data_IF_348688556640
#
_entry.id   IF_348688556640
#
_cell.length_a   1.000
_cell.length_b   1.000
_cell.length_c   1.000
_cell.angle_alpha   90.00
_cell.angle_beta   90.00
_cell.angle_gamma   90.00
#
_symmetry.space_group_name_H-M   'P 1'
#
loop_
_entity.id
_entity.type
_entity.pdbx_description
1 polymer ?
#
# COMPACT_ATOMS: atom_id res chain seq x y z
N UNK A 1 6.64 -6.63 0.11
CA UNK A 1 4.83 -6.99 0.33
C UNK A 1 4.44 -8.51 0.32
N UNK A 2 3.29 -8.79 0.47
CA UNK A 2 2.76 -10.35 0.72
C UNK A 2 2.56 -10.95 -0.21
N UNK A 3 3.98 -12.14 -0.06
CA UNK A 3 3.73 -12.75 -1.68
C UNK A 3 2.81 -14.29 -2.14
N UNK A 4 2.09 -14.03 -0.27
CA UNK A 4 1.14 -15.17 -0.75
C UNK A 4 -0.55 -14.46 -1.27
N UNK A 5 -0.15 -13.46 -1.21
CA UNK A 5 -1.71 -12.70 -2.21
C UNK A 5 -1.23 -11.99 -3.35
N UNK A 6 -0.28 -12.14 -4.24
CA UNK A 6 0.29 -11.95 -5.58
C UNK A 6 -0.72 -11.50 -6.61
N UNK A 7 -1.21 -12.79 -6.45
CA UNK A 7 -2.44 -13.46 -7.65
C UNK A 7 -3.33 -12.55 -7.76
N UNK A 8 -3.76 -12.24 -5.92
CA UNK A 8 -5.14 -11.57 -5.92
C UNK A 8 -5.04 -10.09 -5.76
N UNK A 9 -3.49 -9.58 -5.70
CA UNK A 9 -3.32 -8.11 -5.76
C UNK A 9 -3.03 -7.75 -6.96
N UNK A 10 -2.98 -8.45 -7.96
CA UNK A 10 -2.90 -8.30 -9.64
C UNK A 10 -4.27 -8.44 -9.89
N UNK A 11 -5.10 -9.37 -10.06
CA UNK A 11 -6.66 -8.90 -9.85
C UNK A 11 -7.27 -8.21 -9.42
N UNK A 12 -6.95 -7.86 -7.87
CA UNK A 12 -7.44 -6.79 -7.42
C UNK A 12 -7.43 -4.95 -8.29
N UNK A 13 -5.85 -4.96 -8.31
CA UNK A 13 -5.42 -3.94 -9.03
C UNK A 13 -6.34 -3.60 -10.35
N UNK A 14 -6.60 -4.30 -11.26
CA UNK A 14 -7.30 -4.17 -12.42
C UNK A 14 -8.98 -4.25 -12.15
N UNK A 15 -9.69 -5.19 -10.97
CA UNK A 15 -10.80 -4.57 -10.45
C UNK A 15 -11.31 -4.20 -9.88
N UNK A 16 -10.38 -3.44 -9.11
CA UNK A 16 -10.31 -2.59 -8.08
C UNK A 16 -9.91 -1.21 -7.95
N UNK A 17 -10.57 -0.25 -8.58
CA UNK A 17 -9.43 0.96 -8.73
C UNK A 17 -9.12 1.87 -7.37
N UNK A 18 -9.58 1.15 -6.33
CA UNK A 18 -9.50 1.55 -4.87
C UNK A 18 -8.40 0.91 -4.86
N UNK A 19 -8.15 0.09 -4.87
CA UNK A 19 -6.90 -0.88 -5.07
C UNK A 19 -5.91 -0.74 -5.27
N UNK A 20 -5.95 -0.25 -6.25
CA UNK A 20 -4.85 0.55 -7.37
C UNK A 20 -4.15 1.78 -7.09
N UNK A 21 -4.84 2.54 -6.79
CA UNK A 21 -5.15 3.73 -6.25
C UNK A 21 -3.99 3.41 -4.57
N UNK A 22 -4.30 2.86 -3.90
CA UNK A 22 -3.78 2.37 -2.44
C UNK A 22 -2.38 1.70 -3.17
N UNK A 23 -2.18 1.16 -3.84
CA UNK A 23 -0.80 0.86 -4.04
C UNK A 23 0.30 1.66 -4.80
N UNK A 24 -0.75 2.20 -5.86
CA UNK A 24 0.22 3.63 -6.47
C UNK A 24 0.80 4.46 -5.21
N UNK A 25 0.18 4.98 -4.15
CA UNK A 25 0.29 5.88 -2.82
C UNK A 25 1.08 4.87 -2.12
N UNK A 26 1.08 3.81 -2.08
CA UNK A 26 2.28 3.18 -1.08
C UNK A 26 3.58 3.55 -1.60
N UNK A 27 3.89 3.22 -2.97
CA UNK A 27 5.05 2.92 -4.15
C UNK A 27 5.69 4.57 -4.07
N UNK A 28 4.58 5.63 -4.35
CA UNK A 28 5.00 6.79 -4.20
C UNK A 28 5.59 7.53 -2.83
N UNK A 29 5.01 6.55 -1.53
CA UNK A 29 5.19 6.87 -0.03
C UNK A 29 6.53 6.67 0.30
N UNK A 30 6.87 4.92 -0.62
CA UNK A 30 8.22 4.37 -0.23
C UNK A 30 8.70 5.26 -1.15
N UNK A 31 9.05 5.37 -2.41
CA UNK A 31 10.11 5.95 -2.97
C UNK A 31 10.13 7.43 -2.39
N UNK A 32 9.14 8.32 -1.36
CA UNK A 32 9.61 9.66 -1.34
C UNK A 32 10.21 9.58 -0.11
N UNK A 33 10.30 8.32 0.85
CA UNK A 33 10.78 8.22 2.43
C UNK A 33 12.60 8.00 1.80
N UNK A 34 12.36 6.98 0.99
CA UNK A 34 13.79 6.45 0.29
C UNK A 34 14.48 7.96 -0.09
N UNK A 35 13.80 8.88 -0.70
CA UNK A 35 14.93 9.99 -0.98
C UNK A 35 15.12 10.77 -0.01
N UNK A 36 13.90 10.99 0.64
CA UNK A 36 14.20 11.71 2.18
C UNK A 36 15.41 11.25 2.74
N UNK A 37 15.32 9.93 3.30
CA UNK A 37 16.65 8.94 3.90
C UNK A 37 18.03 9.37 3.66
N UNK A 38 18.01 9.28 2.08
CA UNK A 38 19.40 9.39 1.25
C UNK A 38 19.96 11.17 1.38
N UNK A 39 18.55 11.83 2.32
CA UNK A 39 18.67 13.21 2.49
C UNK A 39 19.32 13.43 3.53
N UNK A 40 20.87 13.57 3.94
CA UNK A 40 21.35 13.77 4.85
C UNK A 40 20.95 15.49 5.78
N UNK A 41 20.20 15.93 5.40
CA UNK A 41 19.73 17.49 5.79
C UNK A 41 18.45 16.97 6.44
N UNK A 42 17.69 15.80 5.75
CA UNK A 42 16.32 16.11 6.06
C UNK A 42 16.04 14.75 7.27
N UNK A 43 16.77 14.04 7.34
CA UNK A 43 17.16 12.90 8.77
C UNK A 43 16.57 13.23 10.09
N UNK A 44 16.07 14.42 10.39
CA UNK A 44 15.30 15.05 11.51
C UNK A 44 14.05 15.69 11.14
N UNK A 45 13.67 14.80 10.10
CA UNK A 45 12.24 15.68 9.44
C UNK A 45 10.98 14.85 9.99
N UNK A 46 9.72 15.47 10.54
CA UNK A 46 8.62 14.83 11.36
C UNK A 46 7.89 14.62 9.99
N UNK A 47 7.96 14.89 8.72
CA UNK A 47 7.55 14.64 7.49
C UNK A 47 7.89 12.97 7.26
N UNK A 48 9.25 12.80 7.83
CA UNK A 48 9.57 11.19 7.64
C UNK A 48 9.00 9.99 8.50
N UNK A 49 8.62 10.47 9.77
CA UNK A 49 7.71 9.95 10.40
C UNK A 49 6.11 9.95 10.11
N UNK A 50 5.61 10.86 9.79
CA UNK A 50 4.30 11.29 9.17
C UNK A 50 4.03 10.39 8.09
N UNK A 51 5.25 9.93 7.15
CA UNK A 51 4.94 9.07 5.60
C UNK A 51 5.19 7.61 6.27
N UNK A 52 6.21 7.10 7.03
CA UNK A 52 5.95 5.89 7.78
C UNK A 52 4.85 5.96 8.10
N UNK A 53 4.40 6.43 9.03
CA UNK A 53 2.71 6.33 9.47
C UNK A 53 2.01 5.90 8.42
N UNK A 54 1.96 7.01 7.47
CA UNK A 54 1.02 6.72 6.19
C UNK A 54 1.67 5.40 5.49
N UNK A 55 2.39 4.88 4.99
CA UNK A 55 2.83 3.86 4.27
C UNK A 55 2.31 2.64 5.41
N UNK A 56 2.32 2.80 6.60
CA UNK A 56 1.53 1.66 7.65
C UNK A 56 0.08 1.43 7.17
N UNK A 57 -0.60 2.62 7.13
CA UNK A 57 -1.81 2.47 6.80
C UNK A 57 -2.46 2.01 5.98
N UNK A 58 -1.56 2.66 4.64
CA UNK A 58 -2.15 1.87 3.30
C UNK A 58 -1.66 0.60 3.20
N UNK A 59 -0.48 -0.38 3.85
CA UNK A 59 -0.38 -1.63 3.94
C UNK A 59 -1.84 -2.01 4.65
N UNK A 60 -1.99 -1.18 5.51
CA UNK A 60 -3.05 -2.12 6.29
C UNK A 60 -4.46 -2.38 5.90
N UNK A 61 -4.88 -0.87 5.21
CA UNK A 61 -5.82 -1.03 4.13
C UNK A 61 -5.84 -1.68 2.61
N UNK A 62 -4.54 -1.81 2.33
CA UNK A 62 -4.35 -3.25 0.98
C UNK A 62 -4.64 -4.42 1.78
N UNK A 63 -4.26 -5.00 2.81
CA UNK A 63 -4.29 -5.93 3.96
C UNK A 63 -5.88 -6.44 3.92
N UNK A 64 -6.49 -5.77 4.38
CA UNK A 64 -8.14 -5.53 4.48
C UNK A 64 -8.98 -5.94 2.95
N UNK A 65 -8.47 -5.36 2.06
CA UNK A 65 -8.58 -5.57 0.62
C UNK A 65 -8.50 -7.27 0.23
N UNK A 66 -7.49 -7.38 -0.08
CA UNK A 66 -6.82 -8.95 -0.12
C UNK A 66 -8.02 -9.30 0.76
N UNK A 67 -8.26 -9.52 1.82
CA UNK A 67 -8.69 -10.69 2.66
C UNK A 67 -10.08 -10.35 2.76
N UNK A 68 -11.00 -9.13 2.30
CA UNK A 68 -12.51 -8.85 2.04
C UNK A 68 -12.62 -10.04 0.59
N UNK A 69 -11.69 -9.50 -0.47
CA UNK A 69 -11.68 -10.55 -1.36
C UNK A 69 -11.32 -12.05 -1.65
N UNK A 70 -10.65 -12.39 -0.52
CA UNK A 70 -10.23 -13.84 0.06
C UNK A 70 -11.43 -14.26 0.44
N UNK A 71 -12.23 -13.43 1.45
CA UNK A 71 -13.77 -13.70 1.94
C UNK A 71 -14.71 -13.48 1.18
N UNK A 72 -14.82 -12.89 0.70
CA UNK A 72 -15.82 -13.15 -0.12
C UNK A 72 -15.47 -13.63 -1.96
N UNK A 73 -15.30 -14.59 -2.37
CA UNK A 73 -14.69 -15.13 -3.43
C UNK A 73 -16.23 -15.18 -3.98
N UNK A 74 -17.46 -14.79 -3.57
CA UNK A 74 -18.25 -15.27 -4.21
C UNK A 74 -19.83 -14.28 -3.59
N UNK A 75 -19.72 -13.16 -4.50
CA UNK A 75 -21.12 -12.12 -4.42
C UNK A 75 -21.32 -12.20 -5.83
N UNK A 76 -21.94 -13.50 -6.15
CA UNK A 76 -23.03 -13.70 -7.13
C UNK A 76 -24.18 -14.29 -6.62
N UNK A 77 -25.66 -14.11 -6.46
CA UNK A 77 -26.39 -14.78 -6.07
C UNK A 77 -26.78 -15.98 -7.11
#
# INVERSE_FOLDING_TARGET
MFPEFRELMQQLREDNPHFARLFEDHEHLDRKISQLELDPVHQINDDIEALKRKKLKLKDQIYQLLQQAQQNPSSSP
#
